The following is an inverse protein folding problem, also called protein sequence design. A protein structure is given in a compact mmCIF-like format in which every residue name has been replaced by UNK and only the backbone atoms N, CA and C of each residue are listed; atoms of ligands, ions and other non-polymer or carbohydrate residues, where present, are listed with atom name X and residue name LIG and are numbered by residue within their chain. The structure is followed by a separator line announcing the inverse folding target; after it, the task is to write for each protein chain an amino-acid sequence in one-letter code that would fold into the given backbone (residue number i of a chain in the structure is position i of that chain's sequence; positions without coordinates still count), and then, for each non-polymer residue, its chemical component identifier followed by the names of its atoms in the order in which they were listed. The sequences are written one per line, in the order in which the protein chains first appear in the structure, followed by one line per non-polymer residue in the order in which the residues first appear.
data_IF_278660521213
#
_entry.id   IF_278660521213
#
_cell.length_a   1.000
_cell.length_b   1.000
_cell.length_c   1.000
_cell.angle_alpha   90.00
_cell.angle_beta   90.00
_cell.angle_gamma   90.00
#
_symmetry.space_group_name_H-M   'P 1'
#
loop_
_entity.id
_entity.type
_entity.pdbx_description
1 polymer ?
#
# COMPACT_ATOMS: atom_id res chain seq x y z
N UNK A 1 -22.51 17.27 -7.02
CA UNK A 1 -22.22 15.50 -6.29
C UNK A 1 -22.41 14.75 -7.60
N UNK A 2 -21.19 14.05 -7.66
CA UNK A 2 -21.05 12.75 -8.66
C UNK A 2 -21.46 11.86 -7.94
N UNK A 3 -22.88 10.76 -8.88
CA UNK A 3 -23.47 9.99 -8.72
C UNK A 3 -22.32 8.59 -8.60
N UNK A 4 -22.49 8.06 -7.53
CA UNK A 4 -21.55 7.09 -7.31
C UNK A 4 -22.30 5.86 -6.95
N UNK A 5 -22.78 4.91 -8.03
CA UNK A 5 -24.21 3.82 -7.75
C UNK A 5 -23.57 2.46 -8.11
N UNK A 6 -23.47 1.26 -7.70
CA UNK A 6 -23.48 0.25 -8.70
C UNK A 6 -24.50 0.05 -9.26
N UNK A 7 -24.17 -0.44 -10.35
CA UNK A 7 -24.76 -0.68 -11.97
C UNK A 7 -25.64 -1.52 -11.74
N UNK A 8 -27.22 -1.68 -11.96
CA UNK A 8 -28.11 -2.93 -11.70
C UNK A 8 -27.73 -3.86 -12.55
N UNK A 9 -27.75 -5.18 -11.47
CA UNK A 9 -27.56 -6.28 -11.60
C UNK A 9 -25.89 -6.65 -11.28
N UNK A 10 -25.07 -5.70 -11.01
CA UNK A 10 -23.93 -5.89 -10.50
C UNK A 10 -24.14 -6.84 -9.23
N UNK A 11 -23.13 -7.67 -8.99
CA UNK A 11 -23.11 -9.02 -8.02
C UNK A 11 -22.06 -8.48 -6.68
N UNK A 12 -22.91 -7.96 -5.66
CA UNK A 12 -22.38 -7.36 -4.63
C UNK A 12 -21.29 -8.24 -3.98
N UNK A 13 -21.24 -9.77 -4.50
CA UNK A 13 -19.96 -10.29 -3.90
C UNK A 13 -18.98 -10.17 -4.57
N UNK A 14 -18.96 -9.49 -5.57
CA UNK A 14 -17.60 -9.35 -6.41
C UNK A 14 -17.01 -8.46 -6.14
N UNK A 15 -15.38 -8.92 -5.82
CA UNK A 15 -14.68 -8.17 -5.04
C UNK A 15 -13.32 -7.54 -6.22
N UNK A 16 -12.32 -6.97 -5.93
CA UNK A 16 -11.20 -6.75 -6.87
C UNK A 16 -9.94 -7.49 -5.84
N UNK A 17 -9.36 -8.14 -6.25
CA UNK A 17 -8.21 -8.66 -5.19
C UNK A 17 -7.24 -8.53 -6.25
N UNK A 18 -6.02 -7.79 -6.05
CA UNK A 18 -4.85 -8.02 -6.21
C UNK A 18 -3.24 -8.60 -5.94
N UNK A 19 -2.90 -8.81 -6.64
CA UNK A 19 -1.36 -9.74 -6.04
C UNK A 19 -1.82 -10.53 -5.16
N UNK A 20 -2.68 -11.91 -5.41
CA UNK A 20 -3.02 -13.00 -4.74
C UNK A 20 -1.99 -14.02 -4.79
N UNK A 21 -1.18 -14.51 -3.83
CA UNK A 21 -0.87 -15.63 -3.56
C UNK A 21 -0.99 -16.81 -2.62
N UNK A 22 -0.68 -18.04 -2.92
CA UNK A 22 -1.29 -19.03 -1.62
C UNK A 22 -0.29 -18.89 -0.88
N UNK A 23 0.83 -18.04 -0.83
CA UNK A 23 1.97 -17.86 0.07
C UNK A 23 1.86 -16.57 0.84
N UNK A 24 0.60 -15.86 0.59
CA UNK A 24 0.56 -14.57 1.44
C UNK A 24 -0.02 -14.83 2.38
N UNK A 25 0.26 -14.82 3.32
CA UNK A 25 -0.20 -14.41 4.81
C UNK A 25 -0.74 -13.10 5.39
N UNK A 26 -0.44 -12.15 4.73
CA UNK A 26 -0.64 -11.23 5.17
C UNK A 26 -2.00 -10.28 3.91
N UNK A 27 -3.02 -9.72 4.42
CA UNK A 27 -3.95 -9.32 3.72
C UNK A 27 -4.33 -7.33 3.71
N UNK A 28 -4.24 -6.67 2.65
CA UNK A 28 -4.77 -5.44 2.60
C UNK A 28 -6.17 -5.09 2.22
N UNK A 29 -7.28 -4.68 3.38
CA UNK A 29 -8.46 -4.74 3.15
C UNK A 29 -8.73 -3.50 2.41
N UNK A 30 -9.11 -2.53 1.81
CA UNK A 30 -9.55 -1.20 1.10
C UNK A 30 -11.21 -1.03 0.65
N UNK A 31 -11.75 -0.23 0.60
CA UNK A 31 -12.70 0.08 -0.02
C UNK A 31 -12.98 0.11 -1.30
N UNK A 32 -11.61 0.93 -2.13
CA UNK A 32 -11.66 1.29 -4.05
C UNK A 32 -10.10 0.03 -4.15
N UNK A 33 -10.70 -0.41 -5.32
CA UNK A 33 -9.14 -0.95 -5.84
C UNK A 33 -8.10 0.58 -5.96
N UNK A 34 -8.47 1.72 -6.08
CA UNK A 34 -7.44 2.93 -6.60
C UNK A 34 -6.85 3.00 -4.76
N UNK A 35 -7.46 2.80 -3.74
CA UNK A 35 -7.08 3.16 -2.51
C UNK A 35 -5.99 1.85 -2.42
N UNK A 36 -6.28 0.29 -2.73
CA UNK A 36 -5.24 -0.88 -2.74
C UNK A 36 -3.75 -0.06 -3.47
N UNK A 37 -4.34 0.04 -4.40
CA UNK A 37 -2.95 0.62 -5.34
C UNK A 37 -1.83 1.20 -4.93
N UNK A 38 -2.74 2.76 -4.61
CA UNK A 38 -2.24 3.33 -3.72
C UNK A 38 -1.19 3.18 -2.30
N UNK A 39 -1.95 2.41 -1.76
CA UNK A 39 -1.67 1.60 -0.06
C UNK A 39 -0.47 0.84 -1.21
N UNK A 40 -0.27 0.15 -2.15
CA UNK A 40 0.95 -0.35 -2.65
C UNK A 40 2.02 0.31 -2.62
N UNK A 41 2.11 1.30 -3.25
CA UNK A 41 3.00 2.22 -3.91
C UNK A 41 3.01 2.88 -2.65
N UNK A 42 2.29 3.25 -1.18
CA UNK A 42 3.00 3.83 -0.11
C UNK A 42 4.09 2.86 0.17
N UNK A 43 3.75 1.57 0.34
CA UNK A 43 4.40 0.26 0.72
C UNK A 43 5.70 0.79 0.29
N UNK A 44 5.87 0.72 -1.06
CA UNK A 44 7.09 0.71 -1.92
C UNK A 44 7.81 2.35 -1.55
N UNK A 45 7.42 3.30 -1.00
CA UNK A 45 8.06 4.95 -1.14
C UNK A 45 8.47 4.35 0.15
N UNK A 46 8.26 3.42 1.32
CA UNK A 46 8.56 3.19 2.45
C UNK A 46 10.13 2.15 2.35
N UNK A 47 9.92 1.97 1.58
CA UNK A 47 11.10 0.81 0.91
C UNK A 47 10.71 -0.65 1.80
N UNK A 48 9.15 -1.15 2.07
CA UNK A 48 8.73 -2.58 2.44
C UNK A 48 8.05 -2.97 0.89
N UNK A 49 8.09 -4.53 1.40
CA UNK A 49 8.00 -4.82 0.04
C UNK A 49 6.47 -5.15 -0.35
N UNK A 50 5.97 -4.49 -1.10
CA UNK A 50 4.76 -4.19 -1.32
C UNK A 50 4.08 -6.07 -2.21
N UNK A 51 4.85 -6.57 -2.89
CA UNK A 51 4.53 -7.96 -3.26
C UNK A 51 4.29 -9.09 -2.39
N UNK A 52 5.06 -8.44 -0.69
CA UNK A 52 4.48 -9.51 0.26
C UNK A 52 2.77 -9.82 1.03
N UNK A 53 1.97 -8.94 0.40
CA UNK A 53 1.11 -8.70 0.34
C UNK A 53 -0.65 -9.31 -0.53
N UNK A 54 -1.56 -9.90 -0.51
CA UNK A 54 -2.49 -9.48 -0.85
C UNK A 54 -3.47 -8.61 -0.90
N UNK A 55 -4.27 -7.87 -1.89
CA UNK A 55 -5.05 -6.77 -1.48
C UNK A 55 -6.55 -7.03 -1.77
N UNK A 56 -7.41 -6.62 -1.18
CA UNK A 56 -8.32 -7.14 -1.56
C UNK A 56 -9.29 -5.64 -1.29
N UNK A 57 -9.91 -4.99 -2.39
CA UNK A 57 -10.96 -4.02 -2.56
C UNK A 57 -12.28 -4.63 -2.48
N UNK A 58 -13.36 -3.96 -1.41
CA UNK A 58 -14.34 -4.31 -1.15
C UNK A 58 -15.54 -3.54 -2.08
N UNK A 59 -15.23 -2.80 -2.74
CA UNK A 59 -15.98 -1.87 -3.75
C UNK A 59 -16.93 -1.16 -3.19
N UNK A 60 -17.21 -1.82 -2.13
CA UNK A 60 -18.32 -0.69 -1.58
C UNK A 60 -17.96 -0.78 0.52
N UNK A 61 -19.30 -0.36 1.22
CA UNK A 61 -18.73 -0.01 3.02
C UNK A 61 -19.17 -1.67 2.97
N UNK A 62 -20.15 -2.89 2.56
CA UNK A 62 -20.14 -4.01 2.84
C UNK A 62 -19.15 -5.07 3.00
N UNK A 63 -18.81 -5.62 4.30
CA UNK A 63 -17.96 -6.95 4.68
C UNK A 63 -17.95 -7.93 3.82
N UNK A 64 -19.37 -8.43 3.37
CA UNK A 64 -19.29 -10.05 2.81
C UNK A 64 -18.35 -10.40 1.60
N UNK A 65 -17.50 -9.40 0.97
CA UNK A 65 -16.33 -9.77 0.22
C UNK A 65 -15.58 -10.12 0.63
N UNK A 66 -15.19 -9.96 1.91
CA UNK A 66 -14.11 -10.30 3.20
C UNK A 66 -14.13 -11.84 3.72
N UNK A 67 -15.62 -11.62 3.94
CA UNK A 67 -16.15 -13.11 4.04
C UNK A 67 -15.55 -13.85 3.12
N UNK A 68 -16.36 -14.62 2.14
CA UNK A 68 -15.95 -14.89 1.14
C UNK A 68 -14.47 -15.22 0.51
N UNK A 69 -13.26 -14.53 0.55
CA UNK A 69 -12.27 -14.18 0.20
C UNK A 69 -11.70 -14.84 1.53
N UNK A 70 -11.74 -15.04 2.90
CA UNK A 70 -11.33 -15.40 4.01
C UNK A 70 -11.68 -17.26 3.63
N UNK A 71 -12.81 -17.43 3.11
CA UNK A 71 -13.57 -18.73 3.36
C UNK A 71 -12.07 -19.63 1.91
N UNK A 72 -11.92 -18.86 0.74
CA UNK A 72 -11.09 -19.44 0.15
C UNK A 72 -9.40 -19.18 0.25
N UNK A 73 -9.09 -18.27 1.33
CA UNK A 73 -7.49 -18.16 1.71
C UNK A 73 -7.38 -18.15 2.94
N UNK A 74 -7.70 -19.40 3.67
CA UNK A 74 -7.18 -20.36 5.27
C UNK A 74 -5.82 -19.29 5.70
N UNK A 75 -5.02 -19.67 4.79
CA UNK A 75 -3.40 -19.56 5.06
C UNK A 75 -3.13 -17.72 5.45
N UNK A 76 -4.27 -16.81 5.57
CA UNK A 76 -4.36 -15.44 6.16
C UNK A 76 -4.10 -15.23 7.25
N UNK A 77 -3.15 -14.74 8.10
CA UNK A 77 -2.33 -14.72 9.61
C UNK A 77 -2.73 -12.68 10.18
N UNK A 78 -2.42 -12.01 8.75
CA UNK A 78 -2.61 -10.23 9.44
C UNK A 78 -3.55 -9.59 8.56
N UNK A 79 -4.10 -9.50 9.03
CA UNK A 79 -5.54 -8.11 8.18
C UNK A 79 -4.96 -6.85 8.16
N UNK A 80 -4.73 -6.23 7.25
CA UNK A 80 -4.80 -4.80 7.57
C UNK A 80 -5.90 -3.83 7.32
N UNK A 81 -6.64 -3.18 7.95
CA UNK A 81 -8.23 -2.81 7.67
C UNK A 81 -7.59 -1.08 7.52
N UNK A 82 -7.68 -0.97 6.01
CA UNK A 82 -7.21 0.01 5.42
C UNK A 82 -8.14 1.01 4.40
N UNK A 83 -9.14 1.32 5.15
CA UNK A 83 -10.68 2.10 4.70
C UNK A 83 -9.94 3.43 5.40
N UNK A 84 -11.29 4.45 4.15
CA UNK A 84 -10.95 5.74 4.14
C UNK A 84 -11.16 6.24 6.28
N UNK A 85 -10.56 7.45 5.79
CA UNK A 85 -10.84 8.32 7.35
C UNK A 85 -11.97 9.09 7.36
N UNK A 86 -12.80 9.05 6.48
CA UNK A 86 -14.32 9.23 6.93
C UNK A 86 -15.33 8.84 7.56
N UNK A 87 -16.01 8.84 7.74
CA UNK A 87 -16.91 7.82 9.07
C UNK A 87 -17.61 7.16 7.83
N UNK A 88 -17.93 7.28 7.09
CA UNK A 88 -18.00 5.81 5.97
C UNK A 88 -16.93 4.67 5.74
N UNK A 89 -15.68 5.03 5.91
CA UNK A 89 -14.75 4.15 6.79
C UNK A 89 -14.70 3.86 7.91
N UNK A 90 -14.70 4.46 8.20
CA UNK A 90 -14.91 4.00 9.86
C UNK A 90 -16.40 3.06 10.14
N UNK A 91 -17.04 3.22 9.81
CA UNK A 91 -18.38 2.09 9.85
C UNK A 91 -18.04 0.86 9.29
N UNK A 92 -17.19 1.29 7.49
CA UNK A 92 -16.48 -0.35 7.39
C UNK A 92 -15.55 -1.18 8.05
N UNK A 93 -14.42 -0.31 8.55
CA UNK A 93 -13.87 -0.70 9.33
C UNK A 93 -14.30 -1.84 11.07
N UNK A 94 -15.52 -1.20 11.19
CA UNK A 94 -16.36 -1.60 12.43
C UNK A 94 -17.00 -2.84 11.95
N UNK A 95 -17.47 -3.01 10.66
CA UNK A 95 -18.34 -4.04 10.34
C UNK A 95 -17.14 -4.89 9.84
N UNK A 96 -15.95 -4.74 9.36
CA UNK A 96 -15.07 -5.63 8.82
C UNK A 96 -14.34 -6.02 10.40
N UNK A 97 -14.56 -5.58 11.57
CA UNK A 97 -14.09 -6.21 12.70
C UNK A 97 -14.75 -7.36 13.58
N UNK A 98 -15.96 -6.59 13.56
CA UNK A 98 -17.08 -7.85 14.00
C UNK A 98 -17.34 -8.80 12.95
N UNK A 99 -16.77 -8.65 11.55
CA UNK A 99 -17.05 -10.47 11.03
C UNK A 99 -15.72 -10.82 11.56
N UNK A 100 -14.48 -10.51 11.67
CA UNK A 100 -13.66 -11.20 12.14
C UNK A 100 -14.12 -11.92 13.20
N UNK A 101 -14.78 -11.15 14.68
CA UNK A 101 -14.58 -11.63 15.36
C UNK A 101 -15.93 -12.49 15.60
N UNK A 102 -17.08 -12.70 15.05
CA UNK A 102 -17.82 -13.34 15.11
C UNK A 102 -17.70 -14.59 14.12
N UNK A 103 -16.60 -14.80 12.94
CA UNK A 103 -15.86 -15.91 12.64
C UNK A 103 -14.50 -16.40 13.41
N UNK A 104 -14.46 -15.91 14.61
CA UNK A 104 -13.41 -16.52 15.46
C UNK A 104 -11.69 -16.38 14.46
N UNK A 105 -11.32 -15.22 14.14
CA UNK A 105 -10.58 -14.94 13.32
C UNK A 105 -9.43 -14.79 14.41
N UNK A 106 -8.17 -15.74 14.79
CA UNK A 106 -7.18 -15.99 15.20
C UNK A 106 -5.99 -14.72 15.36
N UNK A 107 -6.35 -13.99 14.01
CA UNK A 107 -4.66 -13.74 13.32
C UNK A 107 -5.13 -12.32 13.67
N UNK A 108 -3.87 -11.41 13.95
CA UNK A 108 -3.68 -10.20 14.05
C UNK A 108 -4.13 -9.08 12.91
N UNK A 109 -5.38 -7.90 13.42
CA UNK A 109 -5.95 -7.24 12.86
C UNK A 109 -5.39 -5.41 13.36
N UNK A 110 -5.14 -4.83 11.83
CA UNK A 110 -4.20 -3.98 12.08
C UNK A 110 -4.84 -2.57 11.85
N UNK A 111 -5.56 -1.47 11.87
CA UNK A 111 -6.16 -0.64 11.77
C UNK A 111 -4.57 0.46 10.91
N UNK A 112 -5.03 0.49 9.31
CA UNK A 112 -4.14 1.69 8.91
C UNK A 112 -5.19 2.48 8.56
N UNK A 113 -4.68 3.49 8.59
CA UNK A 113 -5.58 5.17 8.69
C UNK A 113 -4.11 6.05 7.36
N UNK A 114 -5.20 6.31 6.32
CA UNK A 114 -4.61 7.22 5.33
C UNK A 114 -3.81 9.32 6.18
N UNK A 115 -4.44 9.24 6.70
CA UNK A 115 -4.27 10.84 7.37
C UNK A 115 -3.26 10.33 8.18
N UNK A 116 -2.75 9.70 8.98
CA UNK A 116 -1.54 8.92 10.03
C UNK A 116 -0.60 9.21 9.33
N UNK A 117 -0.57 8.85 8.11
CA UNK A 117 0.31 8.74 7.25
C UNK A 117 0.42 10.12 6.35
N UNK A 118 -0.72 10.83 6.26
CA UNK A 118 -0.44 11.81 5.41
C UNK A 118 -1.64 13.12 5.97
N UNK A 119 -1.53 13.38 6.59
CA UNK A 119 -2.24 14.62 6.98
C UNK A 119 -3.18 15.54 6.49
N UNK A 120 -4.20 15.00 6.75
CA UNK A 120 -5.34 16.08 6.02
C UNK A 120 -5.84 15.22 4.58
N UNK A 121 -5.59 13.50 4.73
CA UNK A 121 -5.74 12.56 3.79
C UNK A 121 -7.29 11.99 3.63
N UNK A 122 -7.99 12.04 2.56
CA UNK A 122 -9.16 11.11 3.53
C UNK A 122 -9.33 9.57 3.14
N UNK A 123 -8.28 9.44 1.80
CA UNK A 123 -8.08 7.83 1.61
C UNK A 123 -6.85 7.70 0.77
N UNK A 124 -6.43 6.58 0.74
CA UNK A 124 -4.75 6.08 -0.13
C UNK A 124 -4.40 6.89 -0.86
N UNK A 125 -5.35 7.61 -1.64
CA UNK A 125 -5.45 8.30 -2.92
C UNK A 125 -4.44 9.59 -2.96
N UNK A 126 -5.29 10.03 -2.02
CA UNK A 126 -4.54 11.50 -1.21
C UNK A 126 -3.84 11.05 -0.67
N UNK A 127 -3.60 10.11 -0.17
CA UNK A 127 -2.33 10.05 1.40
C UNK A 127 -0.72 9.93 0.19
N UNK A 128 -1.00 9.32 -1.43
CA UNK A 128 0.09 8.82 -2.27
C UNK A 128 0.37 10.39 -2.72
N UNK A 129 -0.52 10.75 -3.29
CA UNK A 129 -1.02 12.72 -4.04
C UNK A 129 0.22 13.14 -2.46
N UNK A 130 -0.34 13.44 -1.92
CA UNK A 130 0.46 14.40 -0.66
C UNK A 130 2.07 13.65 -0.62
N UNK A 131 2.23 12.50 -0.01
CA UNK A 131 3.15 12.42 0.17
C UNK A 131 4.36 12.32 -1.46
N UNK A 132 3.98 12.50 -2.54
CA UNK A 132 4.85 12.22 -3.68
C UNK A 132 4.95 13.59 -3.61
N UNK A 133 4.19 14.56 -3.69
CA UNK A 133 3.98 15.93 -3.51
C UNK A 133 5.36 17.13 -2.46
N UNK A 134 5.31 16.08 -1.27
CA UNK A 134 6.24 16.28 0.25
C UNK A 134 7.83 15.75 -0.98
N UNK A 135 8.14 14.50 -1.11
CA UNK A 135 9.20 14.28 -2.23
C UNK A 135 9.24 15.15 -3.23
N UNK A 136 8.91 15.65 -3.99
CA UNK A 136 9.05 16.41 -4.62
C UNK A 136 9.51 18.18 -4.21
N UNK A 137 9.37 18.72 -3.23
CA UNK A 137 9.59 19.40 -2.80
C UNK A 137 10.70 19.49 -1.76
N UNK A 138 11.53 18.17 -1.28
CA UNK A 138 12.20 17.64 -0.80
C UNK A 138 13.53 18.18 -1.47
N UNK A 139 14.39 19.03 -0.80
CA UNK A 139 16.08 19.40 -2.09
C UNK A 139 16.63 18.51 -2.43
N UNK A 140 16.94 17.83 -3.48
CA UNK A 140 18.02 17.05 -4.01
C UNK A 140 19.36 17.16 -3.19
N UNK A 141 19.34 16.66 -1.70
CA UNK A 141 20.93 16.66 -1.40
C UNK A 141 22.11 16.20 -2.52
N UNK A 142 22.28 16.69 -3.14
CA UNK A 142 23.71 16.62 -4.10
C UNK A 142 24.77 16.02 -3.47
N UNK A 143 24.42 14.58 -3.25
CA UNK A 143 25.94 14.64 -2.64
C UNK A 143 27.02 15.05 -3.29
N UNK A 144 28.04 15.77 -2.54
CA UNK A 144 29.27 15.87 -3.42
C UNK A 144 29.39 15.27 -4.15
N UNK A 145 29.93 15.37 -5.43
CA UNK A 145 30.77 14.76 -6.45
C UNK A 145 32.05 14.59 -6.12
N UNK A 146 32.45 13.73 -4.99
CA UNK A 146 33.50 12.94 -5.06
C UNK A 146 34.63 14.11 -5.97
N UNK A 147 35.46 14.74 -5.42
CA UNK A 147 36.70 15.20 -6.48
C UNK A 147 36.97 14.15 -7.09
N UNK A 148 37.04 14.03 -8.66
CA UNK A 148 38.31 13.07 -9.31
C UNK A 148 39.45 12.94 -8.47
N UNK A 149 40.22 12.74 -7.74
CA UNK A 149 41.58 12.30 -7.46
C UNK A 149 41.86 12.60 -9.28
N UNK A 150 43.07 13.56 -9.43
CA UNK A 150 43.79 13.63 -10.83
C UNK A 150 44.51 11.97 -10.68
N UNK A 151 44.41 11.46 -11.76
CA UNK A 151 44.84 10.51 -12.24
C UNK A 151 46.60 10.65 -12.50
N UNK A 152 47.39 9.78 -11.20
CA UNK A 152 48.78 10.27 -11.41
C UNK A 152 49.04 9.67 -12.64
N UNK A 153 49.88 10.94 -13.55
CA UNK A 153 50.70 10.16 -14.75
C UNK A 153 51.83 9.20 -14.74
N UNK A 154 51.73 8.50 -14.98
CA UNK A 154 52.63 7.09 -15.18
C UNK A 154 54.12 7.91 -15.46
N UNK A 155 55.45 8.13 -14.56
CA UNK A 155 56.22 8.48 -15.38
C UNK A 155 57.14 7.63 -15.92
N UNK A 156 57.31 7.88 -17.10
CA UNK A 156 58.07 7.27 -18.53
C UNK A 156 59.41 7.12 -17.87
N UNK A 157 60.19 6.93 -17.33
CA UNK A 157 61.60 6.78 -17.08
C UNK A 157 62.31 6.39 -18.37
N UNK A 158 63.17 7.05 -18.95
CA UNK A 158 63.49 6.84 -20.07
C UNK A 158 64.53 6.63 -19.59
N UNK A 159 65.67 5.61 -19.43
CA UNK A 159 66.85 4.94 -19.28
C UNK A 159 67.27 4.87 -20.76
N UNK A 160 68.33 5.98 -20.86
CA UNK A 160 69.39 6.31 -22.14
C UNK A 160 70.79 6.26 -21.23
N UNK A 161 71.29 5.11 -21.12
CA UNK A 161 72.83 4.98 -21.34
C UNK A 161 73.45 4.25 -21.95
N UNK A 162 74.50 4.46 -22.61
CA UNK A 162 75.34 4.73 -23.83
C UNK A 162 75.89 2.86 -23.80
#
# INVERSE_FOLDING_TARGET
KGYRNVVEGSDYQKRCVMNQSPRHTKLVVTEAAVDAWSFASMLEIHGLDHKAYTYLSLETTYEGPLEIFLDENPQIRTIYLAQDADESGIKSRINCRKLLEERGFTGRVIDKLPNANAPGAKDWNDALILKRAEMERAPIEQEPINAVEPIAQPSIGLDLTP
#
